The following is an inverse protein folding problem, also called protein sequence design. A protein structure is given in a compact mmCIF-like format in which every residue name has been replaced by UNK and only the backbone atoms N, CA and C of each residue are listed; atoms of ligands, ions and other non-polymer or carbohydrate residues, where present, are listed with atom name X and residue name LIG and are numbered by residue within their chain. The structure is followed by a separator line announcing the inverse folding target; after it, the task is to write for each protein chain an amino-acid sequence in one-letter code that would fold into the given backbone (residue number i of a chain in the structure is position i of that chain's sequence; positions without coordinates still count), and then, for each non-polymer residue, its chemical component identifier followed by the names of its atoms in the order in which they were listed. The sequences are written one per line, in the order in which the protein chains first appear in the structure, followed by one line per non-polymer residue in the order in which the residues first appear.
data_IF_561008563249
#
_entry.id   IF_561008563249
#
_cell.length_a   1.000
_cell.length_b   1.000
_cell.length_c   1.000
_cell.angle_alpha   90.00
_cell.angle_beta   90.00
_cell.angle_gamma   90.00
#
_symmetry.space_group_name_H-M   'P 1'
#
loop_
_entity.id
_entity.type
_entity.pdbx_description
1 polymer ?
#
# COMPACT_ATOMS: atom_id res chain seq x y z
N UNK A 1 2.31 -9.84 -5.82
CA UNK A 1 0.94 -9.50 -5.67
C UNK A 1 -0.08 -10.30 -7.33
N UNK A 2 0.19 -10.49 -8.22
CA UNK A 2 -0.34 -10.98 -9.58
C UNK A 2 -0.87 -12.34 -9.71
N UNK A 3 -0.61 -13.19 -8.61
CA UNK A 3 -1.29 -15.22 -8.73
C UNK A 3 -2.37 -14.92 -8.34
N UNK A 4 -2.50 -13.95 -7.18
CA UNK A 4 -3.88 -14.52 -6.42
C UNK A 4 -5.11 -13.99 -7.03
N UNK A 5 -5.24 -12.61 -7.39
CA UNK A 5 -6.43 -12.65 -7.71
C UNK A 5 -6.97 -12.83 -8.89
N UNK A 6 -6.14 -13.48 -10.40
CA UNK A 6 -6.32 -14.08 -11.10
C UNK A 6 -6.30 -15.43 -11.04
N UNK A 7 -5.81 -16.23 -10.41
CA UNK A 7 -5.81 -17.44 -10.54
C UNK A 7 -6.88 -18.09 -9.09
N UNK A 8 -6.81 -17.58 -8.37
CA UNK A 8 -7.79 -17.58 -6.66
C UNK A 8 -6.89 -18.85 -5.98
N UNK A 9 -5.75 -18.68 -6.49
CA UNK A 9 -4.85 -19.53 -5.33
C UNK A 9 -3.97 -18.50 -4.36
N UNK A 10 -4.21 -18.68 -3.42
CA UNK A 10 -3.77 -18.21 -1.87
C UNK A 10 -4.52 -17.18 -1.83
N UNK A 11 -3.94 -16.06 -0.48
CA UNK A 11 -4.66 -15.13 0.02
C UNK A 11 -3.94 -13.86 -0.88
N UNK A 12 -4.49 -13.26 -0.71
CA UNK A 12 -4.08 -11.64 -1.50
C UNK A 12 -3.40 -10.95 0.22
N UNK A 13 -2.90 -10.01 -0.31
CA UNK A 13 -2.24 -8.89 0.68
C UNK A 13 -2.90 -7.91 0.97
N UNK A 14 -4.28 -7.45 -0.29
CA UNK A 14 -4.60 -6.67 -0.29
C UNK A 14 -5.19 -6.02 1.34
N UNK A 15 -5.22 -4.50 1.98
CA UNK A 15 -5.49 -4.13 2.88
C UNK A 15 -4.94 -4.48 4.19
N UNK A 16 -3.57 -5.38 3.70
CA UNK A 16 -2.56 -5.54 4.70
C UNK A 16 -1.20 -5.07 4.27
N UNK A 17 -0.47 -5.29 5.33
CA UNK A 17 1.27 -4.57 4.93
C UNK A 17 1.75 -5.73 6.11
N UNK A 18 2.78 -6.41 4.66
CA UNK A 18 3.73 -7.51 4.58
C UNK A 18 5.18 -6.31 5.31
N UNK A 19 5.43 -6.91 6.50
CA UNK A 19 6.68 -6.85 7.56
C UNK A 19 7.95 -7.53 7.40
N UNK A 20 8.68 -7.71 6.93
CA UNK A 20 9.67 -8.63 6.79
C UNK A 20 10.91 -8.24 7.57
N UNK A 21 11.16 -8.84 8.79
CA UNK A 21 12.33 -8.30 10.02
C UNK A 21 13.58 -9.07 9.17
N UNK A 22 14.85 -9.08 8.43
CA UNK A 22 15.49 -9.86 7.37
C UNK A 22 16.67 -10.15 8.63
N UNK A 23 16.91 -9.71 10.04
CA UNK A 23 17.78 -9.87 10.98
C UNK A 23 16.96 -11.58 11.37
N UNK A 24 16.04 -11.48 12.06
CA UNK A 24 15.17 -12.60 12.31
C UNK A 24 14.29 -13.35 11.63
N UNK A 25 14.57 -13.38 10.37
CA UNK A 25 13.97 -14.04 9.32
C UNK A 25 12.43 -14.01 9.50
N UNK A 26 11.43 -13.06 9.97
CA UNK A 26 10.56 -13.09 10.26
C UNK A 26 9.66 -12.37 9.13
N UNK A 27 8.32 -13.13 9.50
CA UNK A 27 7.25 -12.29 8.60
C UNK A 27 6.30 -11.80 9.43
N UNK A 28 5.39 -10.75 9.36
CA UNK A 28 4.53 -10.31 9.93
C UNK A 28 3.33 -9.34 9.26
N UNK A 29 1.95 -9.65 9.23
CA UNK A 29 1.23 -9.12 8.87
C UNK A 29 0.65 -8.00 9.67
N UNK A 30 0.27 -7.13 9.00
CA UNK A 30 -0.43 -5.74 9.86
C UNK A 30 -1.38 -5.34 8.89
N UNK A 31 -2.65 -5.49 9.38
CA UNK A 31 -3.79 -5.24 8.63
C UNK A 31 -3.92 -3.05 8.73
N UNK A 32 -4.22 -2.52 7.92
CA UNK A 32 -4.36 -1.35 7.41
C UNK A 32 -5.53 -0.81 6.79
N UNK A 33 -6.94 -0.48 7.61
CA UNK A 33 -7.70 -0.01 7.01
C UNK A 33 -7.91 0.76 6.56
N UNK A 34 -8.70 1.55 5.73
CA UNK A 34 -9.48 2.32 4.88
C UNK A 34 -9.06 3.71 5.98
N UNK A 35 -8.44 5.07 5.95
CA UNK A 35 -8.70 5.84 6.84
C UNK A 35 -10.02 7.06 6.26
N UNK A 36 -11.36 7.18 6.80
CA UNK A 36 -12.44 7.83 6.10
C UNK A 36 -11.86 8.99 6.05
N UNK A 37 -11.21 9.82 6.97
CA UNK A 37 -10.30 10.84 6.29
C UNK A 37 -9.60 11.12 4.96
N UNK A 38 -9.38 10.22 4.33
CA UNK A 38 -8.51 10.35 3.34
C UNK A 38 -8.75 11.31 2.39
N UNK A 39 -7.85 11.89 2.04
CA UNK A 39 -7.89 12.87 1.13
C UNK A 39 -7.87 13.21 -0.48
N UNK A 40 -7.58 11.42 -0.50
CA UNK A 40 -7.58 10.97 -1.47
C UNK A 40 -8.78 10.26 -2.04
N UNK A 41 -9.17 9.40 -1.00
CA UNK A 41 -9.99 8.31 -1.47
C UNK A 41 -11.43 8.04 -0.96
N UNK A 42 -11.18 9.22 0.11
CA UNK A 42 -12.85 9.67 1.24
C UNK A 42 -13.99 9.91 0.17
N UNK A 43 -14.85 9.72 0.70
CA UNK A 43 -16.30 10.69 0.44
C UNK A 43 -16.04 12.14 -0.11
N UNK A 44 -15.43 12.88 0.71
CA UNK A 44 -14.74 13.95 0.19
C UNK A 44 -13.81 14.09 -0.10
N UNK A 45 -12.90 13.82 -1.34
CA UNK A 45 -11.35 14.00 -1.58
C UNK A 45 -11.25 15.02 -1.79
N UNK A 46 -10.19 16.17 -1.72
CA UNK A 46 -9.52 16.95 -1.46
C UNK A 46 -8.42 16.95 -2.77
N UNK A 47 -7.72 15.96 -2.91
CA UNK A 47 -6.17 15.99 -3.75
C UNK A 47 -7.37 15.12 -5.46
N UNK A 48 -7.67 16.03 -5.97
CA UNK A 48 -7.81 15.91 -7.58
C UNK A 48 -6.98 16.14 -8.91
N UNK A 49 -6.26 16.39 -8.33
CA UNK A 49 -5.30 16.65 -9.69
C UNK A 49 -4.15 15.87 -9.25
N UNK A 50 -3.27 15.70 -10.18
CA UNK A 50 -1.71 15.10 -10.00
C UNK A 50 -0.81 16.21 -10.05
N UNK A 51 -0.07 16.44 -9.05
CA UNK A 51 1.08 17.14 -9.29
C UNK A 51 2.49 17.06 -9.51
N UNK A 52 3.56 17.09 -10.80
CA UNK A 52 4.44 16.58 -10.95
C UNK A 52 5.72 16.98 -9.68
N UNK A 53 6.09 16.16 -8.28
CA UNK A 53 7.22 16.53 -8.46
C UNK A 53 8.29 16.03 -8.80
N UNK A 54 9.32 16.94 -9.17
CA UNK A 54 11.01 16.44 -9.90
C UNK A 54 11.86 16.07 -8.59
N UNK A 55 11.64 15.11 -8.41
CA UNK A 55 13.05 15.12 -7.15
C UNK A 55 14.30 15.10 -7.45
N UNK A 56 15.50 15.92 -7.59
CA UNK A 56 16.64 15.91 -7.49
C UNK A 56 17.54 15.36 -6.81
N UNK A 57 18.30 14.42 -7.00
CA UNK A 57 19.25 14.21 -5.93
C UNK A 57 20.98 15.00 -6.48
N UNK A 58 21.34 15.52 -5.54
CA UNK A 58 22.75 15.71 -5.66
C UNK A 58 23.72 14.97 -5.10
N UNK A 59 24.79 14.46 -5.67
CA UNK A 59 25.80 13.48 -5.11
C UNK A 59 26.35 14.41 -4.47
#
# INVERSE_FOLDING_TARGET
EAGTDILDIGDTLADRLLIYDALEMKFRSVGRPKDPRCPLCSANPTITALEEHHVSCSV
#
